data_IF_042337840037
#
_entry.id   IF_042337840037
#
_cell.length_a   1.000
_cell.length_b   1.000
_cell.length_c   1.000
_cell.angle_alpha   90.00
_cell.angle_beta   90.00
_cell.angle_gamma   90.00
#
_symmetry.space_group_name_H-M   'P 1'
#
loop_
_entity.id
_entity.type
_entity.pdbx_description
1 polymer ?
#
# COMPACT_ATOMS: atom_id res chain seq x y z
N UNK A 1 9.23 14.06 12.84
CA UNK A 1 8.88 13.74 11.49
C UNK A 1 9.63 14.46 10.53
N UNK A 2 9.48 13.44 9.37
CA UNK A 2 10.60 13.84 8.44
C UNK A 2 9.14 14.17 7.69
N UNK A 3 9.75 15.22 6.35
CA UNK A 3 8.93 16.05 5.50
C UNK A 3 9.14 16.10 4.21
N UNK A 4 8.53 15.73 3.44
CA UNK A 4 8.87 16.04 2.20
C UNK A 4 7.89 16.13 1.02
N UNK A 5 8.30 16.11 -0.29
CA UNK A 5 7.02 16.57 -1.42
C UNK A 5 7.76 15.30 -2.37
N UNK A 6 6.59 14.44 -2.52
CA UNK A 6 6.65 13.30 -4.07
C UNK A 6 7.15 13.81 -4.98
N UNK A 7 8.20 12.89 -5.54
CA UNK A 7 8.74 12.58 -6.45
C UNK A 7 7.84 11.43 -7.79
N UNK A 8 7.23 12.14 -8.26
CA UNK A 8 6.43 11.11 -9.07
C UNK A 8 7.48 10.87 -10.22
N UNK A 9 7.44 9.61 -10.46
CA UNK A 9 8.92 8.60 -11.57
C UNK A 9 7.96 8.33 -12.68
N UNK A 10 6.92 8.13 -12.61
CA UNK A 10 6.12 7.60 -14.21
C UNK A 10 4.32 8.12 -13.75
N UNK A 11 3.57 7.91 -14.44
CA UNK A 11 2.03 8.01 -14.50
C UNK A 11 1.92 6.86 -15.78
N UNK A 12 1.07 5.95 -14.92
CA UNK A 12 -0.14 4.82 -16.40
C UNK A 12 -1.27 5.29 -16.34
N UNK A 13 -2.07 5.35 -17.52
CA UNK A 13 -3.18 5.29 -17.52
C UNK A 13 -3.73 7.01 -17.60
N UNK A 14 -4.90 7.27 -18.01
CA UNK A 14 -6.07 6.65 -17.37
C UNK A 14 -6.18 5.00 -18.69
N UNK A 15 -6.30 4.05 -17.79
CA UNK A 15 -6.66 2.87 -18.71
C UNK A 15 -7.90 2.87 -19.37
N UNK A 16 -8.36 2.44 -20.36
CA UNK A 16 -9.50 2.21 -21.45
C UNK A 16 -10.41 1.62 -20.57
N UNK A 17 -11.70 2.09 -20.58
CA UNK A 17 -12.42 1.39 -19.69
C UNK A 17 -12.46 1.21 -18.10
N UNK A 18 -11.45 2.09 -17.95
CA UNK A 18 -11.33 2.20 -16.02
C UNK A 18 -11.73 3.23 -15.50
N UNK A 19 -12.56 3.44 -14.83
CA UNK A 19 -13.14 4.62 -14.52
C UNK A 19 -12.39 5.27 -13.12
N UNK A 20 -12.23 4.39 -12.07
CA UNK A 20 -11.64 4.33 -11.14
C UNK A 20 -10.48 2.77 -10.49
N UNK A 21 -9.44 3.37 -10.24
CA UNK A 21 -8.42 2.76 -9.76
C UNK A 21 -8.57 2.73 -8.15
N UNK A 22 -8.93 1.67 -7.47
CA UNK A 22 -9.44 2.02 -6.08
C UNK A 22 -8.59 0.79 -4.94
N UNK A 23 -7.21 -0.38 -5.88
CA UNK A 23 -6.52 -0.66 -5.05
C UNK A 23 -5.20 -0.89 -6.05
N UNK A 24 -4.11 -1.09 -5.95
CA UNK A 24 -3.10 -1.68 -5.79
C UNK A 24 -2.38 -2.25 -4.77
N UNK A 25 -1.65 -3.63 -5.39
CA UNK A 25 -0.61 -4.43 -5.29
C UNK A 25 0.33 -5.26 -6.15
N UNK A 26 1.54 -5.43 -5.57
CA UNK A 26 2.84 -5.91 -6.67
C UNK A 26 3.31 -7.15 -6.61
N UNK A 27 3.17 -8.10 -7.29
CA UNK A 27 2.89 -9.79 -6.97
C UNK A 27 4.64 -10.22 -7.24
N UNK A 28 5.53 -9.30 -7.64
CA UNK A 28 7.16 -9.26 -7.89
C UNK A 28 7.22 -9.08 -9.85
N UNK A 29 6.17 -9.64 -9.99
CA UNK A 29 6.34 -9.01 -11.84
C UNK A 29 4.93 -8.70 -12.19
N UNK A 30 4.35 -8.40 -11.84
CA UNK A 30 3.05 -7.54 -11.93
C UNK A 30 2.37 -6.80 -11.19
N UNK A 31 2.01 -5.22 -11.77
CA UNK A 31 1.35 -4.72 -10.63
C UNK A 31 -0.50 -4.84 -10.74
N UNK A 32 -1.02 -5.42 -9.98
CA UNK A 32 -2.37 -5.51 -9.61
C UNK A 32 -3.61 -4.48 -9.66
N UNK A 33 -4.56 -4.19 -10.50
CA UNK A 33 -5.26 -2.70 -10.03
C UNK A 33 -6.77 -3.49 -9.60
N UNK A 34 -7.28 -2.90 -8.81
CA UNK A 34 -8.81 -2.86 -8.59
C UNK A 34 -9.55 -1.96 -9.13
N UNK A 35 -10.39 -2.26 -9.94
CA UNK A 35 -11.23 -1.33 -10.74
C UNK A 35 -12.81 -1.54 -10.72
N UNK A 36 -13.33 -2.33 -9.34
CA UNK A 36 -15.12 -2.00 -9.61
C UNK A 36 -15.23 -4.02 -9.63
N UNK A 37 -15.11 -4.08 -10.79
CA UNK A 37 -15.64 -5.68 -11.15
C UNK A 37 -14.94 -6.57 -11.91
N UNK A 38 -13.01 -6.24 -11.53
CA UNK A 38 -11.87 -7.02 -12.32
C UNK A 38 -11.08 -6.20 -11.39
N UNK A 39 -9.97 -6.99 -11.08
CA UNK A 39 -8.65 -6.91 -11.06
C UNK A 39 -7.73 -6.83 -12.55
N UNK A 40 -7.07 -5.88 -12.75
CA UNK A 40 -6.35 -6.14 -14.06
C UNK A 40 -4.62 -5.74 -13.61
N UNK A 41 -3.63 -6.95 -14.41
CA UNK A 41 -2.50 -6.93 -13.92
C UNK A 41 -2.05 -6.21 -15.02
N UNK A 42 -1.18 -5.05 -14.59
CA UNK A 42 -0.30 -4.29 -15.68
C UNK A 42 1.24 -4.73 -15.63
N UNK A 43 1.90 -4.10 -16.89
CA UNK A 43 3.36 -4.38 -16.89
C UNK A 43 3.57 -3.03 -16.23
N UNK A 44 4.36 -3.39 -14.98
CA UNK A 44 5.15 -2.01 -14.22
C UNK A 44 6.43 -1.61 -14.81
N UNK A 45 6.75 -2.04 -16.69
CA UNK A 45 7.91 -1.33 -17.39
C UNK A 45 6.83 -0.32 -18.48
N UNK A 46 5.82 -0.56 -18.64
CA UNK A 46 4.81 -0.46 -19.52
C UNK A 46 3.49 0.10 -19.49
N UNK A 47 2.67 -0.08 -18.09
CA UNK A 47 1.83 0.40 -17.98
C UNK A 47 0.62 -0.48 -18.72
N UNK A 48 0.71 -1.45 -19.73
CA UNK A 48 0.13 -2.25 -20.37
C UNK A 48 -0.83 -3.06 -19.62
N UNK A 49 -2.02 -3.04 -19.87
CA UNK A 49 -2.85 -4.34 -19.35
C UNK A 49 -1.79 -5.47 -19.83
N UNK A 50 -1.75 -6.50 -18.86
CA UNK A 50 -1.42 -7.80 -19.27
C UNK A 50 -2.65 -9.13 -19.50
N UNK A 51 -3.40 -9.00 -18.89
CA UNK A 51 -4.65 -9.72 -18.75
C UNK A 51 -5.60 -9.47 -17.02
N UNK A 52 -6.62 -9.96 -16.97
CA UNK A 52 -8.20 -9.31 -16.38
C UNK A 52 -8.10 -10.52 -15.50
N UNK A 53 -8.99 -10.35 -14.37
CA UNK A 53 -9.24 -11.55 -13.69
C UNK A 53 -10.95 -10.45 -13.23
N UNK A 54 -11.95 -11.48 -13.66
CA UNK A 54 -13.32 -11.25 -13.10
C UNK A 54 -13.66 -11.48 -11.70
N UNK A 55 -13.34 -10.38 -11.03
CA UNK A 55 -13.92 -10.31 -9.41
C UNK A 55 -14.27 -9.23 -9.08
N UNK A 56 -14.72 -8.89 -7.73
CA UNK A 56 -15.43 -7.94 -7.36
C UNK A 56 -14.41 -7.26 -6.60
N UNK A 57 -13.79 -5.95 -6.86
CA UNK A 57 -12.51 -5.60 -6.36
C UNK A 57 -12.82 -4.28 -6.00
N UNK A 58 -13.47 -3.88 -5.22
CA UNK A 58 -14.33 -2.38 -4.39
C UNK A 58 -13.13 -1.59 -3.98
N UNK A 59 -12.39 -2.12 -3.54
CA UNK A 59 -11.12 -1.42 -2.40
C UNK A 59 -10.26 -1.96 -2.53
N UNK A 60 -9.48 -2.04 -1.41
CA UNK A 60 -7.53 -2.34 -1.53
C UNK A 60 -7.66 -3.92 -1.63
N UNK A 61 -6.09 -3.98 -2.36
CA UNK A 61 -5.85 -5.11 -2.95
C UNK A 61 -4.23 -5.77 -2.05
N UNK A 62 -4.37 -7.14 -2.22
CA UNK A 62 -2.67 -7.45 -1.30
C UNK A 62 -1.85 -9.13 -2.13
N UNK A 63 -0.78 -8.84 -1.47
CA UNK A 63 -0.41 -10.50 -2.60
C UNK A 63 0.78 -11.00 -1.43
N UNK A 64 0.02 -12.06 -0.55
CA UNK A 64 1.21 -13.11 -0.06
C UNK A 64 2.04 -13.72 -0.42
N UNK A 65 2.69 -13.50 -1.84
CA UNK A 65 3.49 -14.20 -2.45
C UNK A 65 3.00 -15.51 -2.93
N UNK A 66 1.69 -15.98 -2.77
CA UNK A 66 1.01 -16.96 -3.59
C UNK A 66 -0.15 -16.54 -3.96
N UNK A 67 -0.69 -15.88 -3.25
CA UNK A 67 -2.40 -15.34 -3.46
C UNK A 67 -2.62 -13.78 -3.69
N UNK A 68 -3.41 -13.22 -4.03
CA UNK A 68 -4.40 -12.42 -3.78
C UNK A 68 -5.43 -11.85 -2.97
N UNK A 69 -5.49 -11.04 -2.21
CA UNK A 69 -6.10 -11.15 -0.69
C UNK A 69 -7.13 -9.62 -2.09
N UNK A 70 -8.35 -9.36 -1.77
CA UNK A 70 -9.18 -8.51 -2.25
C UNK A 70 -10.67 -7.86 -1.43
N UNK A 71 -10.26 -6.56 -1.11
CA UNK A 71 -11.84 -6.31 -0.16
C UNK A 71 -12.82 -6.40 -1.44
N UNK A 72 -13.61 -6.42 -0.92
CA UNK A 72 -15.36 -6.75 -1.56
C UNK A 72 -16.31 -6.49 -0.74
N UNK A 73 -16.76 -5.14 -0.95
CA UNK A 73 -17.77 -5.36 0.15
C UNK A 73 -17.42 -5.14 1.85
N UNK A 74 -18.13 -6.61 2.27
CA UNK A 74 -18.02 -6.26 3.67
C UNK A 74 -17.02 -7.83 4.04
N UNK A 75 -16.29 -8.28 3.13
CA UNK A 75 -15.29 -9.25 3.10
C UNK A 75 -13.76 -9.12 2.11
N UNK A 76 -12.84 -9.79 2.67
CA UNK A 76 -11.87 -10.10 1.93
C UNK A 76 -11.77 -10.89 1.20
N UNK A 77 -11.78 -11.50 -0.15
CA UNK A 77 -11.32 -12.64 -0.97
C UNK A 77 -10.10 -12.99 -1.09
N UNK A 78 -9.66 -13.79 -0.85
CA UNK A 78 -8.43 -15.07 -1.04
C UNK A 78 -8.45 -15.45 -2.50
N UNK A 79 -7.82 -15.11 -3.58
CA UNK A 79 -7.35 -15.31 -4.85
C UNK A 79 -6.52 -16.22 -5.59
N UNK A 80 -7.08 -17.14 -6.36
CA UNK A 80 -6.01 -17.89 -7.24
C UNK A 80 -5.61 -17.10 -8.24
N UNK A 81 -4.50 -16.27 -8.20
CA UNK A 81 -3.48 -15.48 -9.24
C UNK A 81 -3.85 -15.70 -10.63
N UNK A 82 -3.70 -17.17 -10.96
CA UNK A 82 -3.40 -17.53 -11.80
C UNK A 82 -5.22 -18.16 -12.44
N UNK A 83 -5.70 -18.41 -11.77
CA UNK A 83 -7.40 -19.03 -12.37
C UNK A 83 -8.44 -18.02 -12.10
N UNK A 84 -8.22 -17.03 -10.92
CA UNK A 84 -9.11 -16.22 -11.03
C UNK A 84 -10.39 -16.78 -9.97
N UNK A 85 -9.97 -17.66 -9.39
CA UNK A 85 -11.08 -18.34 -8.56
C UNK A 85 -11.05 -17.90 -6.91
N UNK A 86 -11.71 -17.33 -6.34
CA UNK A 86 -11.97 -17.05 -5.02
C UNK A 86 -11.66 -18.59 -4.08
N UNK A 87 -11.03 -18.87 -3.61
CA UNK A 87 -10.72 -20.14 -2.57
C UNK A 87 -11.27 -20.02 -1.14
N UNK A 88 -11.15 -19.09 -0.63
CA UNK A 88 -11.89 -18.53 0.53
C UNK A 88 -12.08 -16.88 0.61
N UNK A 89 -13.08 -16.94 1.82
CA UNK A 89 -13.62 -15.55 2.14
C UNK A 89 -13.17 -15.57 3.82
N UNK A 90 -12.75 -13.53 3.62
CA UNK A 90 -12.43 -13.37 5.61
C UNK A 90 -13.12 -12.80 5.66
N UNK A 91 -13.96 -11.94 6.60
CA UNK A 91 -14.85 -11.30 7.23
C UNK A 91 -14.18 -10.30 7.30
N UNK A 92 -14.29 -8.48 7.25
CA UNK A 92 -13.61 -7.50 7.44
C UNK A 92 -14.52 -7.24 9.21
N UNK A 93 -14.16 -6.34 9.59
CA UNK A 93 -14.90 -6.49 11.23
C UNK A 93 -15.65 -5.21 10.99
N UNK A 94 -16.95 -4.82 11.35
CA UNK A 94 -18.02 -3.89 11.69
C UNK A 94 -17.79 -2.64 11.20
N UNK A 95 -18.55 -2.03 10.47
CA UNK A 95 -18.66 -0.52 9.96
C UNK A 95 -18.31 -0.01 8.70
N UNK A 96 -17.99 -1.07 7.67
CA UNK A 96 -17.49 -0.81 6.37
C UNK A 96 -16.52 0.63 6.00
N UNK A 97 -16.59 1.23 4.83
CA UNK A 97 -15.49 2.17 4.36
C UNK A 97 -14.12 1.48 4.22
N UNK A 98 -13.86 0.30 4.16
CA UNK A 98 -12.65 -0.49 3.94
C UNK A 98 -12.00 0.09 2.57
N UNK A 99 -10.78 0.25 2.49
CA UNK A 99 -10.05 0.90 1.78
C UNK A 99 -8.36 0.22 1.17
N UNK A 100 -8.04 0.33 1.79
CA UNK A 100 -6.61 -0.17 1.60
C UNK A 100 -6.10 -1.73 2.11
N UNK A 101 -5.44 -2.33 1.65
CA UNK A 101 -4.79 -3.28 1.78
C UNK A 101 -3.39 -3.97 1.79
N UNK A 102 -2.76 -4.74 3.08
CA UNK A 102 -1.68 -4.84 2.57
C UNK A 102 -1.38 -6.24 3.53
N UNK A 103 -0.59 -7.25 2.78
CA UNK A 103 -0.09 -8.29 3.53
C UNK A 103 0.93 -8.07 4.31
N UNK A 104 1.45 -8.35 5.13
CA UNK A 104 2.71 -8.47 6.41
C UNK A 104 2.79 -9.39 7.63
N UNK A 105 3.80 -10.02 7.58
CA UNK A 105 4.19 -11.26 8.33
C UNK A 105 3.28 -12.16 8.60
N UNK A 106 2.63 -12.66 8.40
CA UNK A 106 1.61 -13.85 8.59
C UNK A 106 0.05 -13.17 8.56
N UNK A 107 -0.11 -11.58 7.91
CA UNK A 107 -1.29 -11.14 9.12
C UNK A 107 -1.88 -10.06 8.04
N UNK A 108 -2.97 -9.65 7.85
CA UNK A 108 -3.84 -8.74 6.90
C UNK A 108 -3.87 -7.17 7.61
N UNK A 109 -3.28 -6.75 7.05
CA UNK A 109 -3.47 -4.92 7.67
C UNK A 109 -4.48 -4.03 6.29
N UNK A 110 -5.65 -3.90 7.39
CA UNK A 110 -6.63 -3.21 6.50
C UNK A 110 -7.37 -1.97 7.02
N UNK A 111 -7.10 -0.86 6.09
CA UNK A 111 -7.45 1.06 5.94
C UNK A 111 -9.15 0.96 6.23
N UNK A 112 -9.42 1.76 6.81
CA UNK A 112 -11.10 1.74 6.89
C UNK A 112 -11.22 3.48 6.64
N UNK A 113 -11.49 3.78 5.65
CA UNK A 113 -11.36 5.16 5.57
C UNK A 113 -11.50 6.22 6.36
N UNK A 114 -12.84 7.08 7.04
CA UNK A 114 -13.44 7.88 7.17
C UNK A 114 -13.73 7.45 8.64
N UNK A 115 -13.39 5.72 9.38
CA UNK A 115 -12.91 5.72 10.66
C UNK A 115 -11.86 6.25 10.87
N UNK A 116 -10.82 5.99 9.59
CA UNK A 116 -9.59 6.46 10.13
C UNK A 116 -8.57 5.56 10.93
N UNK A 117 -9.30 4.58 10.51
CA UNK A 117 -8.13 3.36 11.32
C UNK A 117 -7.55 2.33 10.32
N UNK A 118 -6.55 1.76 10.87
CA UNK A 118 -5.57 0.80 10.50
C UNK A 118 -5.54 -0.65 11.52
N UNK A 119 -6.25 -1.67 11.10
CA UNK A 119 -6.50 -2.80 11.51
C UNK A 119 -5.65 -4.22 11.08
N UNK A 120 -5.05 -4.75 12.24
CA UNK A 120 -4.48 -5.80 11.95
C UNK A 120 -5.30 -7.10 12.42
N UNK A 121 -5.32 -7.74 11.21
CA UNK A 121 -6.29 -8.98 11.17
C UNK A 121 -5.73 -10.35 11.08
N UNK A 122 -6.33 -11.54 11.56
CA UNK A 122 -5.93 -13.03 11.42
C UNK A 122 -6.31 -12.97 10.24
N UNK A 123 -5.41 -13.53 8.99
CA UNK A 123 -5.95 -13.93 7.82
C UNK A 123 -7.35 -14.87 8.00
N UNK A 124 -7.34 -16.03 8.84
CA UNK A 124 -7.82 -17.05 8.94
C UNK A 124 -9.57 -16.79 9.27
N UNK A 125 -9.42 -15.87 10.13
CA UNK A 125 -10.59 -15.53 10.95
C UNK A 125 -11.31 -14.38 10.46
N UNK A 126 -10.40 -13.61 10.45
CA UNK A 126 -10.58 -11.90 10.18
C UNK A 126 -10.69 -10.87 11.95
N UNK A 127 -10.33 -11.45 12.60
CA UNK A 127 -9.92 -11.07 14.43
C UNK A 127 -9.18 -10.19 14.33
N UNK A 128 -9.81 -9.22 14.92
CA UNK A 128 -8.58 -8.02 14.80
C UNK A 128 -7.90 -8.09 15.89
N UNK A 129 -6.25 -8.34 15.42
CA UNK A 129 -5.32 -8.54 16.64
C UNK A 129 -5.10 -7.33 17.00
N UNK A 130 -4.93 -5.91 16.25
CA UNK A 130 -4.53 -4.61 16.12
C UNK A 130 -5.54 -3.25 15.76
N UNK A 131 -5.45 -2.50 16.53
CA UNK A 131 -6.15 -1.52 15.92
C UNK A 131 -4.76 -0.08 16.39
N UNK A 132 -5.05 0.56 14.97
CA UNK A 132 -3.95 1.83 14.75
C UNK A 132 -5.13 2.79 14.60
N UNK A 133 -4.70 3.92 15.42
CA UNK A 133 -5.83 5.16 14.40
C UNK A 133 -4.49 5.90 13.96
N UNK A 134 -5.37 6.84 13.23
CA UNK A 134 -4.73 7.76 11.92
C UNK A 134 -5.44 9.15 12.37
N UNK A 135 -5.21 9.85 12.06
CA UNK A 135 -5.54 11.54 12.42
C UNK A 135 -6.04 11.87 10.76
N UNK A 136 -5.89 11.05 9.75
CA UNK A 136 -6.43 11.48 7.89
C UNK A 136 -7.37 10.47 7.86
N UNK A 137 -8.52 10.42 6.71
CA UNK A 137 -8.71 8.92 6.66
C UNK A 137 -7.47 8.60 5.95
N UNK A 138 -7.86 7.03 6.05
CA UNK A 138 -6.98 5.88 5.24
C UNK A 138 -7.42 5.78 3.85
N UNK A 139 -6.25 5.87 3.49
CA UNK A 139 -6.58 5.26 1.48
C UNK A 139 -5.61 4.25 1.35
N UNK A 140 -4.66 4.20 0.63
CA UNK A 140 -4.15 2.79 0.39
C UNK A 140 -3.16 2.47 1.49
N UNK A 141 -2.80 0.98 2.14
CA UNK A 141 -1.96 0.61 2.92
C UNK A 141 -0.73 -0.38 2.17
N UNK A 142 0.40 -0.15 2.49
CA UNK A 142 1.25 -1.11 2.35
C UNK A 142 2.53 -1.27 3.50
N UNK A 143 3.42 -2.45 3.42
CA UNK A 143 4.24 -2.89 4.45
C UNK A 143 6.05 -2.86 3.68
N UNK A 144 6.65 -2.57 4.11
CA UNK A 144 8.00 -2.72 3.18
C UNK A 144 8.89 -2.20 4.23
N UNK A 145 10.01 -3.43 4.12
CA UNK A 145 11.37 -3.31 5.16
C UNK A 145 10.70 -3.35 6.70
N UNK A 146 10.10 -4.12 7.32
CA UNK A 146 9.61 -3.45 8.04
C UNK A 146 8.59 -2.37 8.52
N UNK A 147 8.34 -1.86 7.63
CA UNK A 147 7.46 -0.30 7.99
C UNK A 147 6.23 -0.71 7.27
N UNK A 148 4.96 0.05 8.42
CA UNK A 148 3.34 0.45 7.79
C UNK A 148 3.57 1.40 6.91
N UNK A 149 3.28 1.88 5.87
CA UNK A 149 2.72 2.75 5.00
C UNK A 149 1.62 3.11 4.32
N UNK A 150 0.75 3.77 5.02
CA UNK A 150 -0.67 4.31 4.20
C UNK A 150 -0.46 5.83 3.53
N UNK A 151 -1.31 5.56 2.62
CA UNK A 151 -1.86 6.95 1.82
C UNK A 151 -3.07 7.68 2.90
N UNK A 152 -3.20 8.90 2.31
CA UNK A 152 -4.41 9.78 2.71
C UNK A 152 -4.83 10.50 1.72
N UNK A 153 -5.99 10.90 1.84
CA UNK A 153 -6.34 11.92 1.01
C UNK A 153 -7.78 12.65 1.37
N UNK A 154 -7.76 13.70 1.37
CA UNK A 154 -8.87 14.62 2.21
C UNK A 154 -8.99 15.79 1.14
N UNK A 155 -9.89 15.81 1.24
CA UNK A 155 -10.14 17.32 -0.26
C UNK A 155 -8.95 17.05 -1.77
N UNK A 156 -8.38 18.32 -1.57
CA UNK A 156 -7.36 18.61 -2.70
C UNK A 156 -5.70 17.88 -2.37
N UNK A 157 -6.26 17.27 -0.55
CA UNK A 157 -4.79 17.28 -0.22
C UNK A 157 -4.11 15.52 -0.25
N UNK A 158 -3.31 14.94 -0.38
CA UNK A 158 -3.12 13.31 -0.05
C UNK A 158 -1.08 13.71 0.12
N UNK A 159 -1.74 12.71 0.98
CA UNK A 159 0.47 11.84 1.32
C UNK A 159 0.38 10.96 1.45
N UNK A 160 1.33 10.14 1.70
CA UNK A 160 2.10 8.86 2.04
C UNK A 160 2.83 9.01 3.89
N UNK A 161 2.39 8.44 4.23
CA UNK A 161 2.53 8.27 6.16
C UNK A 161 3.36 6.89 6.01
N UNK A 162 4.47 7.00 6.22
CA UNK A 162 5.02 5.89 7.51
C UNK A 162 5.01 5.80 8.96
N UNK A 163 4.24 5.25 9.91
CA UNK A 163 3.43 5.19 11.01
C UNK A 163 5.18 3.95 11.56
N UNK A 164 4.43 4.59 13.13
CA UNK A 164 4.90 3.65 13.91
C UNK A 164 3.82 2.18 13.66
N UNK A 165 3.90 0.86 13.81
CA UNK A 165 2.73 -0.07 13.68
C UNK A 165 2.56 -0.59 14.86
N UNK A 166 2.59 -0.17 15.86
CA UNK A 166 2.25 -0.19 17.35
C UNK A 166 1.67 0.84 18.13
N UNK A 167 2.30 1.94 17.58
CA UNK A 167 1.39 3.41 18.41
C UNK A 167 0.90 4.26 16.98
N UNK A 168 0.76 4.38 15.84
CA UNK A 168 0.00 4.82 15.00
C UNK A 168 1.11 6.33 14.69
N UNK A 169 2.31 6.68 15.60
CA UNK A 169 3.04 7.73 15.36
C UNK A 169 3.55 7.72 14.14
N UNK A 170 3.15 8.90 13.72
CA UNK A 170 3.65 9.34 12.37
C UNK A 170 5.16 10.21 12.48
N UNK A 171 6.15 8.80 11.42
CA UNK A 171 7.21 9.10 11.53
C UNK A 171 7.96 10.31 10.29
N UNK A 172 7.11 9.57 8.99
CA UNK A 172 7.80 10.34 7.73
C UNK A 172 6.12 10.73 7.14
N UNK A 173 6.47 11.74 6.11
CA UNK A 173 5.26 11.98 5.17
C UNK A 173 5.97 12.60 4.30
N UNK A 174 5.10 11.92 3.58
CA UNK A 174 5.46 12.50 2.02
C UNK A 174 4.56 12.47 0.73
N UNK A 175 4.18 14.32 0.54
CA UNK A 175 3.15 15.17 -0.03
C UNK A 175 2.98 15.10 -1.47
N UNK A 176 1.60 14.26 -1.65
CA UNK A 176 1.29 14.70 -3.05
C UNK A 176 1.38 15.72 -3.38
N UNK A 177 1.44 15.85 -4.60
CA UNK A 177 1.02 17.41 -5.77
C UNK A 177 -0.58 17.82 -5.30
N UNK A 178 -0.67 19.17 -5.49
CA UNK A 178 -2.35 19.15 -5.16
C UNK A 178 -3.25 18.62 -6.35
N UNK A 179 -4.22 18.03 -5.53
CA UNK A 179 -5.25 17.75 -6.48
C UNK A 179 -4.61 16.23 -6.84
N UNK A 180 -4.07 15.57 -6.43
CA UNK A 180 -3.23 14.30 -6.67
C UNK A 180 -3.73 13.40 -5.71
N UNK A 181 -4.50 12.65 -5.59
CA UNK A 181 -5.18 11.67 -4.37
C UNK A 181 -4.51 9.95 -4.54
N UNK A 182 -4.05 9.62 -3.66
CA UNK A 182 -3.74 8.70 -3.14
C UNK A 182 -5.43 7.78 -3.16
N UNK A 183 -5.39 6.38 -3.76
CA UNK A 183 -6.26 6.01 -3.51
C UNK A 183 -6.22 4.17 -3.34
N UNK A 184 -4.76 3.96 -3.80
CA UNK A 184 -4.77 2.89 -3.39
C UNK A 184 -3.02 2.88 -3.09
N UNK A 185 -2.17 1.93 -2.25
CA UNK A 185 -0.60 1.87 -2.23
C UNK A 185 0.03 0.96 -1.76
N UNK A 186 1.30 0.08 -2.59
CA UNK A 186 2.16 -0.90 -2.68
C UNK A 186 3.06 -0.52 -2.88
N UNK A 187 4.18 -1.19 -2.17
CA UNK A 187 5.72 -1.08 -2.45
C UNK A 187 6.11 -1.92 -3.57
N UNK A 188 7.08 -1.87 -4.41
CA UNK A 188 7.88 -2.33 -5.26
C UNK A 188 8.71 -3.46 -4.26
N UNK A 189 9.41 -3.67 -3.07
CA UNK A 189 10.11 -3.71 -2.54
C UNK A 189 11.36 -3.07 -2.42
N UNK A 190 11.68 -2.04 -3.17
CA UNK A 190 12.62 -1.34 -3.14
C UNK A 190 12.28 0.01 -2.87
N UNK A 191 13.02 1.46 -4.02
CA UNK A 191 12.68 2.19 -3.78
C UNK A 191 11.49 3.19 -4.47
N UNK A 192 10.75 2.52 -4.74
CA UNK A 192 9.47 2.97 -5.57
C UNK A 192 8.06 2.31 -4.73
N UNK A 193 7.01 3.40 -4.59
CA UNK A 193 5.35 3.33 -4.51
C UNK A 193 4.72 3.13 -5.90
N UNK A 194 3.66 1.88 -5.88
CA UNK A 194 2.35 2.33 -6.88
C UNK A 194 1.53 3.02 -6.19
N UNK A 195 1.28 3.86 -6.61
CA UNK A 195 -0.13 4.74 -5.78
C UNK A 195 -1.18 4.66 -7.15
N UNK A 196 -2.35 4.02 -7.10
CA UNK A 196 -3.93 4.31 -7.15
C UNK A 196 -3.94 5.38 -7.36
N UNK A 197 -4.48 6.17 -8.06
CA UNK A 197 -5.57 7.54 -8.43
C UNK A 197 -6.35 7.99 -8.44
N UNK A 198 -7.88 6.65 -7.44
CA UNK A 198 -8.86 6.77 -7.53
C UNK A 198 -9.23 7.36 -8.85
N UNK A 199 -10.35 7.98 -9.15
CA UNK A 199 -11.09 8.64 -9.91
C UNK A 199 -10.62 9.31 -11.46
N UNK A 200 -8.94 9.71 -11.18
CA UNK A 200 -8.29 9.70 -12.30
C UNK A 200 -8.16 8.49 -13.12
N UNK A 201 -8.58 7.36 -12.83
CA UNK A 201 -8.23 6.16 -13.67
C UNK A 201 -6.60 5.86 -13.61
N UNK A 202 -5.92 6.22 -12.92
CA UNK A 202 -4.09 6.42 -13.31
C UNK A 202 -3.68 5.49 -11.73
N UNK A 203 -2.51 5.26 -11.97
CA UNK A 203 -1.25 4.61 -11.23
C UNK A 203 -0.13 4.92 -11.35
N UNK A 204 0.12 6.18 -10.00
CA UNK A 204 1.64 6.76 -9.95
C UNK A 204 2.83 5.91 -9.69
N UNK A 205 4.08 5.81 -10.28
CA UNK A 205 5.13 5.61 -9.60
C UNK A 205 5.70 6.71 -8.26
N UNK A 206 5.67 6.64 -7.68
CA UNK A 206 6.32 7.39 -6.77
C UNK A 206 7.47 7.28 -6.44
N UNK A 207 8.80 7.80 -5.29
CA UNK A 207 9.85 7.96 -5.15
C UNK A 207 10.03 7.62 -3.67
N UNK A 208 10.30 6.35 -3.30
CA UNK A 208 9.78 5.92 -1.95
C UNK A 208 11.61 6.83 -0.96
N UNK A 209 11.81 7.30 0.01
CA UNK A 209 12.41 7.84 0.67
C UNK A 209 13.77 6.34 0.99
N UNK A 210 14.91 6.65 0.76
CA UNK A 210 15.99 5.36 1.59
C UNK A 210 16.16 5.65 2.42
N UNK A 211 16.41 5.23 3.64
CA UNK A 211 17.01 5.22 5.03
C UNK A 211 18.61 5.12 4.69
N UNK A 212 18.75 6.40 4.62
CA UNK A 212 20.48 6.17 4.88
C UNK A 212 21.12 5.05 5.90
N UNK A 213 22.08 4.23 4.85
CA UNK A 213 22.40 3.13 5.69
C UNK A 213 23.42 4.36 7.01
N UNK A 214 23.15 3.68 8.25
CA UNK A 214 23.43 4.69 8.99
C UNK A 214 24.78 4.22 9.15
N UNK A 215 26.04 5.35 8.65
CA UNK A 215 27.32 5.75 8.34
C UNK A 215 27.86 4.86 9.86
N UNK A 216 28.50 3.71 9.49
CA UNK A 216 29.41 3.33 10.62
C UNK A 216 30.20 4.42 11.40
N UNK A 217 29.94 4.67 12.59
CA UNK A 217 31.05 5.05 13.41
C UNK A 217 32.01 4.54 13.58
N UNK A 218 32.80 4.86 12.75
CA UNK A 218 34.23 4.66 12.36
C UNK A 218 34.84 5.08 14.09
N UNK A 219 35.70 3.45 14.68
CA UNK A 219 36.07 3.90 15.74
C UNK A 219 37.18 4.00 15.18
N UNK A 220 37.66 5.69 15.65
CA UNK A 220 39.14 5.96 15.89
C UNK A 220 39.35 5.32 17.04
N UNK A 221 41.04 4.58 16.92
CA UNK A 221 41.48 4.00 17.68
C UNK A 221 42.22 5.04 17.97
N UNK A 222 42.81 5.52 19.10
CA UNK A 222 43.80 6.51 19.23
C UNK A 222 44.65 5.54 19.85
N UNK A 223 45.73 5.27 18.77
CA UNK A 223 47.24 5.15 19.14
C UNK A 223 48.27 5.77 19.95
N UNK A 224 47.81 5.90 21.09
CA UNK A 224 49.25 6.85 22.05
C UNK A 224 50.72 5.99 21.70
N UNK A 225 51.11 6.52 21.33
CA UNK A 225 52.86 6.60 21.32
C UNK A 225 53.24 7.45 22.37
N UNK A 226 53.60 6.17 23.32
CA UNK A 226 54.07 6.85 24.41
C UNK A 226 55.85 6.23 23.95
N UNK A 227 56.63 6.97 23.96
CA UNK A 227 58.25 6.55 23.36
C UNK A 227 58.79 6.14 24.95
N UNK A 228 59.88 5.37 25.07
CA UNK A 228 61.24 5.79 25.58
C UNK A 228 61.63 4.21 25.74
#
# INVERSE_FOLDING_TARGET
>A
MNQSAAEIIREFGPFPGVHKVNGVTYDGQQVWIAVGEKLNAIDPASGKTLRSIDVAAHAGTAFDGQHLFQIADDRIQKIDPKTGHVIATIPLPVGGGFSGLAWAEGTLWVGQCEDRKIYQLDPQTGTILRTIESKRFVTGVTWVDGELWHGTWEGDESDLRRVDSRTGEVLEKIEMPPGVGVSGLESDGGDQFFCGGGGSGKVRIVRRPRRGSAAGRGSESTLDSKSK
#
